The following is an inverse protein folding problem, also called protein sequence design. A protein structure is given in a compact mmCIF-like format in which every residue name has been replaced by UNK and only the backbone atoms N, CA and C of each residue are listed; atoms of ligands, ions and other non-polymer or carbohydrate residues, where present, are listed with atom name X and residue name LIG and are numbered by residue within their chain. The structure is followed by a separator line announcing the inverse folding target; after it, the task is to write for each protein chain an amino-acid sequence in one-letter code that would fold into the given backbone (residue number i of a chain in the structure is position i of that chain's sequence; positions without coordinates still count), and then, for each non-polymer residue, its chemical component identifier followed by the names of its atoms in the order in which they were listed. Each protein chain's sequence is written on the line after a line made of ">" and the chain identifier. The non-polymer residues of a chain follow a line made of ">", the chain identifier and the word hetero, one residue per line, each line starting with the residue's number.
data_IF_743982490379
#
_entry.id   IF_743982490379
#
_cell.length_a   1.000
_cell.length_b   1.000
_cell.length_c   1.000
_cell.angle_alpha   90.00
_cell.angle_beta   90.00
_cell.angle_gamma   90.00
#
_symmetry.space_group_name_H-M   'P 1'
#
loop_
_entity.id
_entity.type
_entity.pdbx_description
1 polymer ?
#
# COMPACT_ATOMS: atom_id res chain seq x y z
N UNK A 1 15.63 -45.06 -3.29
CA UNK A 1 15.06 -44.82 -4.02
C UNK A 1 13.98 -42.78 -4.12
N UNK A 2 14.26 -42.46 -5.09
CA UNK A 2 14.07 -40.96 -5.17
C UNK A 2 12.25 -40.94 -5.20
N UNK A 3 11.11 -40.86 -4.54
CA UNK A 3 10.11 -40.28 -4.78
C UNK A 3 9.68 -39.01 -5.13
N UNK A 4 10.45 -39.14 -6.79
CA UNK A 4 9.80 -37.36 -7.35
C UNK A 4 8.34 -37.71 -7.28
N UNK A 5 7.48 -36.41 -6.79
CA UNK A 5 6.26 -36.28 -6.94
C UNK A 5 5.51 -35.70 -8.41
N UNK A 6 5.45 -36.85 -8.87
CA UNK A 6 4.54 -36.64 -10.07
C UNK A 6 3.51 -35.66 -9.94
N UNK A 7 3.70 -34.32 -10.35
CA UNK A 7 2.90 -33.10 -10.42
C UNK A 7 1.76 -33.40 -11.93
N UNK A 8 0.67 -33.57 -11.30
CA UNK A 8 -0.10 -33.86 -12.20
C UNK A 8 -0.69 -32.48 -12.65
N UNK A 9 -0.20 -32.30 -13.75
CA UNK A 9 -0.50 -31.08 -14.95
C UNK A 9 -2.05 -30.79 -15.35
N UNK A 10 -2.53 -32.21 -15.95
CA UNK A 10 -4.11 -32.56 -15.66
C UNK A 10 -5.04 -31.41 -15.14
N UNK A 11 -5.23 -31.67 -13.63
CA UNK A 11 -5.45 -30.93 -12.59
C UNK A 11 -5.67 -29.48 -12.95
N UNK A 12 -4.54 -28.77 -13.69
CA UNK A 12 -4.68 -27.06 -13.71
C UNK A 12 -4.60 -26.53 -14.89
N UNK A 13 -4.54 -27.46 -15.86
CA UNK A 13 -5.12 -27.17 -17.35
C UNK A 13 -6.39 -27.04 -17.62
N UNK A 14 -7.31 -27.46 -17.09
CA UNK A 14 -8.80 -27.60 -16.88
C UNK A 14 -9.09 -26.48 -16.29
N UNK A 15 -8.42 -25.95 -15.54
CA UNK A 15 -8.90 -24.65 -14.92
C UNK A 15 -8.13 -23.46 -15.51
N UNK A 16 -7.66 -23.48 -16.53
CA UNK A 16 -6.73 -22.23 -17.24
C UNK A 16 -7.19 -21.82 -18.14
N UNK A 17 -7.54 -20.34 -18.65
CA UNK A 17 -8.23 -19.77 -19.75
C UNK A 17 -7.14 -18.51 -20.14
N UNK A 18 -6.62 -18.60 -20.95
CA UNK A 18 -5.97 -17.04 -21.45
C UNK A 18 -6.61 -16.50 -21.00
N UNK A 19 -8.17 -15.78 -21.21
CA UNK A 19 -9.12 -14.59 -20.70
C UNK A 19 -9.12 -14.72 -19.39
N UNK A 20 -8.94 -15.85 -18.64
CA UNK A 20 -9.10 -16.00 -16.90
C UNK A 20 -7.88 -15.35 -16.38
N UNK A 21 -6.87 -15.51 -16.94
CA UNK A 21 -5.28 -15.05 -16.77
C UNK A 21 -5.52 -13.63 -17.18
N UNK A 22 -5.30 -13.37 -18.40
CA UNK A 22 -5.93 -11.48 -18.32
C UNK A 22 -6.61 -10.36 -18.02
N UNK A 23 -7.80 -11.44 -17.38
CA UNK A 23 -8.75 -10.75 -16.29
C UNK A 23 -8.47 -10.80 -15.12
N UNK A 24 -7.73 -11.66 -14.39
CA UNK A 24 -6.90 -11.80 -13.25
C UNK A 24 -6.26 -11.10 -13.27
N UNK A 25 -4.55 -11.18 -14.11
CA UNK A 25 -3.57 -10.17 -13.99
C UNK A 25 -4.31 -8.42 -13.97
N UNK A 26 -5.37 -8.11 -15.23
CA UNK A 26 -5.43 -6.56 -14.70
C UNK A 26 -6.12 -6.24 -13.61
N UNK A 27 -6.98 -7.68 -13.31
CA UNK A 27 -7.88 -6.77 -11.60
C UNK A 27 -6.78 -7.09 -10.46
N UNK A 28 -5.49 -7.72 -10.21
CA UNK A 28 -4.79 -7.70 -9.53
C UNK A 28 -3.58 -6.31 -9.89
N UNK A 29 -3.26 -6.56 -10.53
CA UNK A 29 -2.44 -5.05 -11.12
C UNK A 29 -3.40 -3.71 -11.06
N UNK A 30 -4.87 -3.60 -10.81
CA UNK A 30 -5.56 -2.29 -10.51
C UNK A 30 -5.38 -2.63 -9.13
N UNK A 31 -5.88 -3.53 -8.10
CA UNK A 31 -5.88 -3.35 -6.82
C UNK A 31 -4.86 -3.04 -6.52
N UNK A 32 -3.90 -3.45 -6.99
CA UNK A 32 -2.55 -3.40 -5.87
C UNK A 32 -1.43 -2.16 -6.57
N UNK A 33 -2.24 -1.58 -7.25
CA UNK A 33 -1.66 -0.16 -7.84
C UNK A 33 -2.75 0.74 -6.85
N UNK A 34 -4.40 0.45 -6.83
CA UNK A 34 -4.71 1.01 -6.01
C UNK A 34 -4.21 1.56 -4.57
N UNK A 35 -3.76 0.51 -4.33
CA UNK A 35 -3.58 0.31 -2.75
C UNK A 35 -2.08 1.02 -2.59
N UNK A 36 -1.04 0.94 -2.98
CA UNK A 36 0.19 1.41 -3.23
C UNK A 36 -0.25 2.91 -3.74
N UNK A 37 -0.56 3.52 -4.70
CA UNK A 37 -0.88 4.57 -5.10
C UNK A 37 -1.78 5.55 -3.93
N UNK A 38 -2.41 5.13 -3.68
CA UNK A 38 -3.43 5.57 -2.17
C UNK A 38 -2.29 5.46 -1.15
N UNK A 39 -1.73 4.81 -0.57
CA UNK A 39 -0.80 4.92 0.55
C UNK A 39 0.23 5.70 0.34
N UNK A 40 0.52 5.87 -1.20
CA UNK A 40 1.60 6.73 -1.33
C UNK A 40 1.23 8.33 -1.21
N UNK A 41 0.02 8.24 -1.54
CA UNK A 41 -0.50 9.47 -2.05
C UNK A 41 -1.27 10.31 -0.38
N UNK A 42 -1.37 9.57 0.43
CA UNK A 42 -1.69 10.38 1.80
C UNK A 42 -0.44 10.24 2.67
N UNK A 43 0.67 9.81 2.85
CA UNK A 43 1.93 10.15 2.89
C UNK A 43 2.43 11.09 2.57
N UNK A 44 2.02 11.81 0.93
CA UNK A 44 2.49 12.81 0.00
C UNK A 44 1.81 13.84 0.40
N UNK A 45 0.56 13.82 0.64
CA UNK A 45 -0.39 15.21 0.99
C UNK A 45 -0.28 15.56 2.27
N UNK A 46 0.01 14.47 3.09
CA UNK A 46 0.35 14.38 5.02
C UNK A 46 1.81 15.50 5.13
N UNK A 47 2.56 15.26 4.03
CA UNK A 47 3.72 16.47 3.71
C UNK A 47 3.26 18.00 3.89
N UNK A 48 2.89 18.21 2.52
CA UNK A 48 2.25 19.27 2.50
C UNK A 48 1.53 19.78 3.44
N UNK A 49 0.94 19.35 4.45
CA UNK A 49 -0.28 19.78 5.83
C UNK A 49 0.67 20.40 6.31
N UNK A 50 0.58 21.76 7.14
CA UNK A 50 1.33 22.48 8.17
C UNK A 50 0.89 21.77 8.92
N UNK A 51 -0.18 21.03 9.19
CA UNK A 51 -0.55 20.64 10.69
C UNK A 51 0.41 19.30 10.91
N UNK A 52 1.43 18.64 10.31
CA UNK A 52 2.17 17.49 10.24
C UNK A 52 3.28 17.77 11.11
N UNK A 53 3.56 17.17 12.29
CA UNK A 53 4.70 17.62 13.11
C UNK A 53 6.04 17.24 11.89
N UNK A 54 6.64 17.90 12.57
CA UNK A 54 8.29 17.86 11.68
C UNK A 54 8.83 16.85 12.17
N UNK A 55 8.11 15.62 13.19
CA UNK A 55 8.76 14.47 13.45
C UNK A 55 8.34 13.59 12.47
N UNK A 56 6.91 13.78 12.15
CA UNK A 56 6.13 13.03 10.89
C UNK A 56 6.68 13.19 9.93
N UNK A 57 7.08 13.87 9.38
CA UNK A 57 7.56 14.80 7.99
C UNK A 57 8.61 13.52 7.58
N UNK A 58 9.91 13.94 8.94
CA UNK A 58 11.36 12.80 8.61
C UNK A 58 10.69 11.13 8.27
N UNK A 59 9.95 10.83 9.30
CA UNK A 59 8.95 9.49 8.69
C UNK A 59 8.35 9.03 7.46
N UNK A 60 7.94 10.16 7.15
CA UNK A 60 7.31 9.80 5.47
C UNK A 60 8.44 10.45 4.46
N UNK A 61 9.49 11.31 4.84
CA UNK A 61 10.61 11.19 3.69
C UNK A 61 11.33 9.89 3.83
N UNK A 62 11.70 9.24 4.71
CA UNK A 62 12.30 7.64 4.75
C UNK A 62 11.10 6.79 3.71
N UNK A 63 9.73 6.49 4.54
CA UNK A 63 9.26 5.85 3.78
C UNK A 63 8.92 6.20 2.10
N UNK A 64 8.29 7.59 1.76
CA UNK A 64 8.43 7.77 0.30
C UNK A 64 10.10 7.95 -0.41
N UNK A 65 10.84 8.21 0.43
CA UNK A 65 12.49 7.75 -0.30
C UNK A 65 12.51 6.50 -0.14
N UNK A 66 12.23 5.64 0.31
CA UNK A 66 12.26 4.00 0.26
C UNK A 66 11.57 4.20 -0.98
N UNK A 67 10.12 3.99 -1.22
CA UNK A 67 9.70 4.03 -2.50
C UNK A 67 9.72 4.46 -3.73
N UNK A 68 10.57 6.05 -3.47
CA UNK A 68 10.94 5.57 -5.13
C UNK A 68 12.60 6.03 -5.28
N UNK A 69 13.72 5.75 -4.42
CA UNK A 69 14.74 5.78 -4.50
C UNK A 69 15.47 5.12 -5.52
N UNK A 70 16.10 4.57 -6.15
CA UNK A 70 16.01 3.50 -7.35
C UNK A 70 17.50 2.92 -6.93
N UNK A 71 17.87 2.69 -5.89
CA UNK A 71 18.57 1.80 -5.23
C UNK A 71 18.09 0.67 -4.27
N UNK A 72 17.24 -0.23 -4.71
CA UNK A 72 17.13 -1.55 -4.63
C UNK A 72 18.17 -2.36 -5.46
N UNK A 73 19.46 -1.89 -5.45
CA UNK A 73 20.48 -2.53 -6.51
C UNK A 73 21.17 -3.65 -5.30
N UNK A 74 20.43 -4.30 -5.12
CA UNK A 74 20.78 -6.13 -4.86
C UNK A 74 19.44 -6.84 -6.03
N UNK A 75 20.41 -6.95 -7.36
CA UNK A 75 19.62 -7.72 -8.40
C UNK A 75 20.34 -9.18 -8.02
N UNK A 76 19.04 -10.01 -6.92
CA UNK A 76 19.17 -11.09 -6.60
C UNK A 76 17.85 -11.57 -6.60
N UNK A 77 17.62 -12.56 -7.32
CA UNK A 77 16.81 -13.86 -7.70
C UNK A 77 15.31 -14.00 -7.51
N UNK A 78 14.45 -13.18 -6.93
CA UNK A 78 13.22 -13.43 -6.75
C UNK A 78 11.81 -12.24 -7.11
N UNK A 79 11.44 -12.32 -8.44
CA UNK A 79 10.54 -11.34 -8.71
C UNK A 79 9.12 -11.26 -8.03
N UNK A 80 9.18 -12.10 -6.99
CA UNK A 80 7.69 -11.85 -6.34
C UNK A 80 7.98 -11.17 -4.64
N UNK A 81 8.78 -11.45 -4.65
CA UNK A 81 9.04 -11.16 -2.78
C UNK A 81 9.13 -9.29 -2.33
N UNK A 82 9.84 -8.71 -3.09
CA UNK A 82 10.11 -7.00 -2.95
C UNK A 82 8.94 -6.47 -2.74
N UNK A 83 7.66 -6.88 -3.50
CA UNK A 83 6.46 -5.92 -3.48
C UNK A 83 5.89 -6.58 -1.54
N UNK A 84 6.11 -7.56 -1.29
CA UNK A 84 5.47 -7.38 0.10
C UNK A 84 6.49 -6.55 0.67
N UNK A 85 7.53 -6.35 1.12
CA UNK A 85 8.24 -5.11 1.71
C UNK A 85 8.40 -3.74 1.77
N UNK A 86 7.98 -3.55 0.14
CA UNK A 86 7.29 -1.76 0.35
C UNK A 86 5.79 -1.77 0.57
N UNK A 87 5.10 -2.36 0.55
CA UNK A 87 3.43 -2.77 1.25
C UNK A 87 3.55 -2.48 2.69
N UNK A 88 4.59 -3.53 3.11
CA UNK A 88 5.29 -3.11 4.83
C UNK A 88 5.33 -2.04 4.88
N UNK A 89 6.67 -1.54 4.35
CA UNK A 89 7.07 -0.13 4.83
C UNK A 89 5.47 1.31 4.33
N UNK A 90 5.15 0.86 3.77
CA UNK A 90 4.15 2.10 3.80
C UNK A 90 3.21 1.75 4.36
N UNK A 91 2.62 0.74 5.04
CA UNK A 91 1.41 0.20 6.19
C UNK A 91 2.19 0.71 7.83
N UNK A 92 3.69 0.43 7.80
CA UNK A 92 3.85 0.83 9.12
C UNK A 92 4.02 2.70 8.95
N UNK A 93 4.60 3.18 7.88
CA UNK A 93 4.50 4.76 7.73
C UNK A 93 3.48 5.03 7.85
N UNK A 94 1.96 4.70 7.83
CA UNK A 94 0.59 5.38 7.61
C UNK A 94 0.70 4.83 8.81
N UNK A 95 0.42 4.24 9.64
CA UNK A 95 0.49 3.60 11.05
C UNK A 95 1.16 4.69 12.34
N UNK A 96 2.41 5.18 11.96
CA UNK A 96 3.24 5.68 12.63
C UNK A 96 2.87 7.15 12.17
N UNK A 97 1.89 8.30 10.94
CA UNK A 97 1.65 9.11 10.90
C UNK A 97 0.34 9.15 11.20
N UNK A 98 -1.02 8.33 11.02
CA UNK A 98 -2.25 8.26 11.25
C UNK A 98 -2.64 9.72 12.06
N UNK A 99 -2.05 10.04 12.77
CA UNK A 99 -2.61 10.94 13.73
C UNK A 99 -2.36 12.66 13.16
N UNK A 100 -1.43 12.15 11.81
CA UNK A 100 -1.24 13.86 10.86
C UNK A 100 -2.27 13.53 9.50
N UNK A 101 -2.49 11.87 9.34
CA UNK A 101 -3.56 12.02 8.07
C UNK A 101 -5.31 12.17 8.47
N UNK A 102 -5.29 14.05 8.11
CA UNK A 102 -6.85 14.35 8.58
C UNK A 102 -7.86 14.17 6.67
N UNK A 103 -8.93 14.70 7.27
CA UNK A 103 -10.31 14.59 6.30
C UNK A 103 -9.06 15.85 4.92
N UNK A 104 -8.44 16.58 5.16
CA UNK A 104 -8.03 17.26 3.93
C UNK A 104 -7.02 16.30 3.63
N UNK A 105 -6.65 16.02 4.28
CA UNK A 105 -4.85 14.97 3.28
C UNK A 105 -6.16 13.77 2.92
N UNK A 106 -7.23 12.96 3.40
CA UNK A 106 -7.18 12.10 2.61
C UNK A 106 -8.39 12.63 1.54
N UNK A 107 -8.74 13.73 1.57
CA UNK A 107 -9.67 14.31 0.49
C UNK A 107 -8.68 14.79 -0.46
N UNK A 108 -7.49 15.45 -0.60
CA UNK A 108 -6.58 15.36 -1.71
C UNK A 108 -5.71 14.08 -2.33
N UNK A 109 -5.84 12.56 -1.59
CA UNK A 109 -5.42 11.78 -1.92
C UNK A 109 -6.52 10.79 -2.41
N UNK A 110 -7.93 10.79 -2.17
CA UNK A 110 -8.77 10.44 -3.17
C UNK A 110 -8.85 11.27 -4.05
N UNK A 111 -9.08 12.41 -4.52
CA UNK A 111 -9.35 12.93 -5.97
C UNK A 111 -8.02 12.94 -6.44
N UNK A 112 -7.14 12.76 -6.37
CA UNK A 112 -6.06 12.15 -7.29
C UNK A 112 -6.01 10.67 -7.68
N UNK A 113 -6.35 9.87 -6.69
CA UNK A 113 -6.54 8.47 -7.19
C UNK A 113 -7.56 8.62 -8.28
N UNK A 114 -8.55 9.22 -7.88
CA UNK A 114 -10.28 9.22 -8.94
C UNK A 114 -9.19 9.15 -10.43
N UNK A 115 -8.05 10.73 -10.44
CA UNK A 115 -7.21 10.98 -11.30
C UNK A 115 -7.30 9.83 -12.10
N UNK A 116 -6.27 8.61 -11.44
CA UNK A 116 -5.60 7.76 -11.96
C UNK A 116 -6.30 6.42 -12.19
N UNK A 117 -7.12 6.28 -11.28
CA UNK A 117 -7.57 5.16 -11.73
C UNK A 117 -9.36 4.73 -12.03
N UNK A 118 -10.28 6.32 -12.26
CA UNK A 118 -11.86 6.69 -12.18
C UNK A 118 -12.54 6.32 -10.75
N UNK A 119 -13.45 6.46 -10.84
CA UNK A 119 -14.76 6.36 -9.74
C UNK A 119 -14.56 5.27 -9.32
N UNK A 120 -14.53 4.06 -9.99
CA UNK A 120 -14.64 2.90 -9.95
C UNK A 120 -13.27 2.54 -8.55
N UNK A 121 -12.42 3.39 -8.38
CA UNK A 121 -11.42 3.09 -7.70
C UNK A 121 -12.13 3.41 -5.78
N UNK A 122 -13.03 4.62 -5.96
CA UNK A 122 -13.83 4.50 -4.64
C UNK A 122 -14.43 3.75 -3.90
N UNK A 123 -14.67 2.65 -4.75
CA UNK A 123 -15.59 1.67 -4.17
C UNK A 123 -14.95 0.14 -3.97
N UNK A 124 -13.38 0.54 -4.20
CA UNK A 124 -12.10 -0.96 -4.25
C UNK A 124 -12.15 -0.94 -2.61
N UNK A 125 -12.09 -2.34 -2.42
CA UNK A 125 -11.72 -2.83 -1.09
C UNK A 125 -10.34 -2.72 -0.61
N UNK A 126 -9.38 -2.12 -1.47
CA UNK A 126 -8.41 -1.98 -1.06
C UNK A 126 -8.26 -0.79 -0.23
N UNK A 127 -8.84 0.38 -1.01
CA UNK A 127 -9.09 1.50 -0.18
C UNK A 127 -10.00 1.95 0.98
N UNK A 128 -11.16 1.23 1.29
CA UNK A 128 -11.89 0.77 1.99
C UNK A 128 -11.06 0.37 3.25
N UNK A 129 -10.29 -0.86 3.24
CA UNK A 129 -9.11 -1.27 4.13
C UNK A 129 -8.39 -0.08 4.89
N UNK A 130 -7.63 0.47 3.79
CA UNK A 130 -6.54 1.70 4.15
C UNK A 130 -7.39 2.65 5.24
N UNK A 131 -8.40 3.12 4.64
CA UNK A 131 -9.09 3.55 5.99
C UNK A 131 -9.86 3.32 7.08
N UNK A 132 -9.97 1.89 7.00
CA UNK A 132 -10.67 1.24 7.76
C UNK A 132 -9.50 1.32 9.11
N UNK A 133 -8.12 0.86 9.03
CA UNK A 133 -6.51 0.53 9.66
C UNK A 133 -6.50 2.33 9.87
N UNK A 134 -6.98 3.79 8.71
CA UNK A 134 -6.39 4.94 9.38
C UNK A 134 -7.54 5.27 10.32
N UNK A 135 -8.81 4.73 10.69
CA UNK A 135 -10.24 5.23 11.57
C UNK A 135 -9.22 4.39 12.83
N UNK A 136 -9.19 3.28 12.90
CA UNK A 136 -8.91 2.20 14.26
C UNK A 136 -7.56 3.05 14.82
N UNK A 137 -6.40 3.33 14.21
CA UNK A 137 -5.65 3.77 14.95
C UNK A 137 -5.88 5.63 15.49
N UNK A 138 -6.79 6.30 14.74
CA UNK A 138 -7.34 7.37 15.19
C UNK A 138 -8.01 7.30 16.59
N UNK A 139 -8.97 6.28 16.73
CA UNK A 139 -9.75 6.08 18.35
C UNK A 139 -8.82 4.86 18.75
N UNK A 140 -7.35 4.95 18.60
CA UNK A 140 -6.71 4.38 19.62
C UNK A 140 -5.96 5.36 20.64
N UNK A 141 -5.77 4.69 22.26
CA UNK A 141 -5.95 5.44 23.29
C UNK A 141 -4.39 6.01 23.28
N UNK A 142 -4.37 7.29 23.14
CA UNK A 142 -2.94 8.13 23.06
C UNK A 142 -2.04 7.35 23.94
N UNK A 143 -0.66 6.62 23.85
CA UNK A 143 0.13 5.92 24.41
C UNK A 143 0.54 7.05 25.38
N UNK A 144 1.08 6.75 26.71
CA UNK A 144 1.11 7.71 27.91
C UNK A 144 2.58 8.48 27.28
N UNK A 145 3.60 8.24 26.31
CA UNK A 145 4.60 8.74 25.84
C UNK A 145 4.95 9.90 24.99
N UNK A 146 3.52 11.02 24.71
CA UNK A 146 3.33 11.79 24.33
C UNK A 146 3.23 12.93 25.54
N UNK A 147 2.39 12.67 26.33
CA UNK A 147 1.99 13.26 27.51
C UNK A 147 3.34 14.02 28.35
N UNK A 148 4.35 13.53 28.51
CA UNK A 148 5.85 13.73 29.06
C UNK A 148 6.65 14.76 28.32
N UNK A 149 6.38 15.53 26.93
CA UNK A 149 6.93 15.73 26.40
C UNK A 149 6.97 17.45 26.10
#
# INVERSE_FOLDING_TARGET
>A
MNGVMKMDASKYEKYFSKEGFWTKLKKGAKDAGIKVIYSGLLLFYALESPKTPLKAKVQIYGALGYLIFPLDFVPDLLPVVGYVDDLGALGLALGAVAMSINSDVKRKAKDKLRDFFGEDAMSSPDLIEIEAQLVEKEDAPKSDEEASR
#
